data_IF_706215191116
#
_entry.id   IF_706215191116
#
_cell.length_a   1.000
_cell.length_b   1.000
_cell.length_c   1.000
_cell.angle_alpha   90.00
_cell.angle_beta   90.00
_cell.angle_gamma   90.00
#
_symmetry.space_group_name_H-M   'P 1'
#
loop_
_entity.id
_entity.type
_entity.pdbx_description
1 polymer ?
#
# COMPACT_ATOMS: atom_id res chain seq x y z
N UNK A 1 -1.54 -0.54 11.73
CA UNK A 1 -2.91 0.14 11.38
C UNK A 1 -3.54 0.55 12.53
N UNK A 2 -4.37 1.80 12.10
CA UNK A 2 -5.15 2.61 12.71
C UNK A 2 -6.35 1.32 13.08
N UNK A 3 -7.29 1.36 13.65
CA UNK A 3 -8.52 0.25 13.74
C UNK A 3 -9.84 1.21 13.32
N UNK A 4 -9.37 2.20 12.94
CA UNK A 4 -10.65 3.65 12.09
C UNK A 4 -10.03 4.44 11.38
N UNK A 5 -10.66 5.08 10.62
CA UNK A 5 -10.39 6.48 9.72
C UNK A 5 -11.25 7.60 10.83
N UNK A 6 -9.62 8.42 10.67
CA UNK A 6 -10.21 10.04 11.72
C UNK A 6 -11.11 10.32 10.79
N UNK A 7 -12.08 11.36 10.99
CA UNK A 7 -13.00 12.17 10.41
C UNK A 7 -11.80 12.90 9.07
N UNK A 8 -10.66 13.76 9.19
CA UNK A 8 -9.85 13.95 8.10
C UNK A 8 -9.80 13.06 7.03
N UNK A 9 -9.24 12.08 7.80
CA UNK A 9 -9.53 11.02 6.61
C UNK A 9 -10.13 10.31 5.76
N UNK A 10 -11.12 10.68 6.39
CA UNK A 10 -12.78 10.24 5.43
C UNK A 10 -12.83 11.52 5.04
N UNK A 11 -13.38 12.59 5.05
CA UNK A 11 -12.83 13.95 4.20
C UNK A 11 -11.88 13.78 2.87
N UNK A 12 -10.87 13.72 3.73
CA UNK A 12 -10.10 13.51 2.52
C UNK A 12 -10.09 12.62 1.31
N UNK A 13 -10.08 11.52 1.73
CA UNK A 13 -10.96 10.18 0.61
C UNK A 13 -12.04 10.41 0.07
N UNK A 14 -13.11 11.14 0.74
CA UNK A 14 -14.09 11.29 -0.22
C UNK A 14 -13.44 12.79 -0.93
N UNK A 15 -12.60 13.37 -0.92
CA UNK A 15 -12.15 14.65 -1.67
C UNK A 15 -11.72 13.87 -3.16
N UNK A 16 -10.68 12.88 -2.96
CA UNK A 16 -9.59 11.98 -3.70
C UNK A 16 -10.81 11.21 -4.77
N UNK A 17 -12.12 10.62 -4.51
CA UNK A 17 -12.90 10.04 -4.79
C UNK A 17 -13.99 11.17 -5.51
N UNK A 18 -14.02 12.52 -4.93
CA UNK A 18 -14.76 12.84 -5.84
C UNK A 18 -13.93 13.77 -7.14
N UNK A 19 -12.77 14.23 -6.76
CA UNK A 19 -11.93 14.43 -7.86
C UNK A 19 -11.86 13.41 -8.98
N UNK A 20 -11.57 12.12 -8.46
CA UNK A 20 -11.05 11.04 -10.05
C UNK A 20 -12.89 10.47 -10.32
N UNK A 21 -13.92 10.82 -10.03
CA UNK A 21 -15.34 10.53 -10.60
C UNK A 21 -15.57 11.57 -11.68
N UNK A 22 -15.18 13.16 -11.10
CA UNK A 22 -14.97 14.10 -12.00
C UNK A 22 -14.35 14.06 -13.21
N UNK A 23 -13.01 13.44 -12.80
CA UNK A 23 -12.18 13.21 -14.07
C UNK A 23 -12.67 12.46 -15.19
N UNK A 24 -13.38 11.14 -14.61
CA UNK A 24 -14.56 10.72 -15.48
C UNK A 24 -15.50 11.21 -16.28
N UNK A 25 -16.23 12.10 -15.73
CA UNK A 25 -16.92 12.77 -16.60
C UNK A 25 -16.64 13.88 -17.53
N UNK A 26 -15.55 14.54 -16.82
CA UNK A 26 -15.01 15.42 -17.33
C UNK A 26 -13.77 14.97 -18.33
N UNK A 27 -14.06 14.34 -19.64
CA UNK A 27 -12.55 13.52 -20.64
C UNK A 27 -11.63 14.65 -20.42
N UNK A 28 -12.09 16.33 -20.80
CA UNK A 28 -10.98 16.70 -21.78
C UNK A 28 -10.78 17.72 -20.05
N UNK A 29 -8.89 17.52 -20.33
CA UNK A 29 -8.14 18.39 -19.20
C UNK A 29 -8.66 19.91 -18.57
N UNK A 30 -8.68 20.68 -19.75
CA UNK A 30 -9.07 22.01 -19.68
C UNK A 30 -10.52 22.02 -18.90
N UNK A 31 -11.75 21.28 -19.04
CA UNK A 31 -12.97 21.40 -18.62
C UNK A 31 -12.67 20.97 -16.87
N UNK A 32 -11.74 19.84 -16.70
CA UNK A 32 -12.01 19.06 -16.01
C UNK A 32 -11.21 19.83 -14.80
N UNK A 33 -10.09 20.73 -15.19
CA UNK A 33 -9.49 21.70 -14.28
C UNK A 33 -10.65 22.58 -13.70
N UNK A 34 -11.10 23.34 -14.83
CA UNK A 34 -11.84 24.11 -14.27
C UNK A 34 -13.33 23.86 -12.81
N UNK A 35 -13.66 22.44 -13.09
CA UNK A 35 -14.69 21.87 -12.39
C UNK A 35 -13.85 21.72 -11.17
N UNK A 36 -12.58 20.84 -11.05
CA UNK A 36 -11.73 20.43 -9.89
C UNK A 36 -11.37 21.62 -9.06
N UNK A 37 -11.23 22.87 -9.62
CA UNK A 37 -10.78 24.30 -8.99
C UNK A 37 -12.30 24.65 -7.92
N UNK A 38 -13.65 24.49 -8.74
CA UNK A 38 -15.01 24.71 -7.75
C UNK A 38 -15.11 23.57 -7.13
N UNK A 39 -14.63 22.82 -7.89
CA UNK A 39 -14.89 21.55 -6.08
C UNK A 39 -13.87 22.07 -5.15
N UNK A 40 -12.70 21.88 -5.20
CA UNK A 40 -11.76 22.88 -4.45
C UNK A 40 -12.25 23.59 -3.67
N UNK A 41 -12.73 24.70 -3.59
CA UNK A 41 -13.43 25.64 -3.39
C UNK A 41 -14.36 25.38 -2.78
N UNK A 42 -15.76 24.59 -3.04
CA UNK A 42 -16.88 23.94 -2.11
C UNK A 42 -16.38 23.60 -0.81
N UNK A 43 -14.81 22.69 -1.14
CA UNK A 43 -14.19 22.10 0.18
C UNK A 43 -13.41 22.68 1.10
N UNK A 44 -12.75 23.79 0.22
CA UNK A 44 -11.99 24.85 1.58
C UNK A 44 -13.05 26.20 2.35
N UNK A 45 -14.16 26.12 1.88
CA UNK A 45 -15.03 26.72 2.18
C UNK A 45 -15.76 26.32 3.37
N UNK A 46 -15.40 25.02 4.11
CA UNK A 46 -15.99 24.56 5.68
C UNK A 46 -14.60 23.81 5.54
N UNK A 47 -13.51 24.15 5.59
CA UNK A 47 -12.26 23.33 5.94
C UNK A 47 -11.47 24.07 6.98
N UNK A 48 -11.99 25.36 7.85
CA UNK A 48 -12.49 25.84 9.21
C UNK A 48 -13.43 25.79 10.03
N UNK A 49 -14.46 24.59 10.20
CA UNK A 49 -15.28 24.65 10.62
C UNK A 49 -14.58 23.60 11.97
N UNK A 50 -14.93 24.15 13.08
CA UNK A 50 -14.61 23.77 14.48
C UNK A 50 -16.00 23.05 15.32
N UNK A 51 -17.47 22.95 14.37
CA UNK A 51 -18.13 21.64 15.30
C UNK A 51 -18.54 20.95 14.63
N UNK A 52 -17.67 19.85 15.35
CA UNK A 52 -17.60 18.54 14.66
C UNK A 52 -18.54 17.66 14.94
N UNK A 53 -19.69 18.06 15.20
CA UNK A 53 -21.14 17.76 14.84
C UNK A 53 -22.01 18.08 13.54
N UNK A 54 -21.53 19.29 12.79
CA UNK A 54 -22.06 19.93 11.70
C UNK A 54 -20.86 19.23 10.69
N UNK A 55 -19.34 19.59 11.05
CA UNK A 55 -18.73 18.89 9.94
C UNK A 55 -18.90 17.44 9.73
N UNK A 56 -19.16 16.58 10.74
CA UNK A 56 -19.86 14.99 10.17
C UNK A 56 -20.87 15.10 9.73
N UNK A 57 -21.73 15.97 9.65
CA UNK A 57 -23.24 16.05 9.23
C UNK A 57 -23.23 16.87 7.19
N UNK A 58 -22.41 18.03 7.65
CA UNK A 58 -21.62 18.19 6.53
C UNK A 58 -20.78 16.88 5.64
N UNK A 59 -20.11 16.18 6.54
CA UNK A 59 -19.30 15.07 5.80
C UNK A 59 -20.26 13.98 4.96
N UNK A 60 -21.50 13.84 5.69
CA UNK A 60 -22.61 12.86 5.54
C UNK A 60 -23.32 13.39 4.31
N UNK A 61 -24.05 14.36 3.84
CA UNK A 61 -24.81 14.65 3.15
C UNK A 61 -23.85 14.90 1.58
N UNK A 62 -22.58 15.39 2.19
CA UNK A 62 -21.36 15.34 0.71
C UNK A 62 -20.98 13.64 0.37
N UNK A 63 -21.07 12.98 1.16
CA UNK A 63 -21.19 11.58 0.35
C UNK A 63 -22.62 10.92 -0.01
N UNK A 64 -23.37 11.16 0.04
CA UNK A 64 -24.79 11.30 -0.56
C UNK A 64 -24.58 11.92 -1.85
N UNK A 65 -24.57 13.11 -1.98
CA UNK A 65 -24.25 13.71 -3.42
C UNK A 65 -23.14 13.22 -4.29
N UNK A 66 -22.24 12.96 -3.24
CA UNK A 66 -20.75 12.18 -3.96
C UNK A 66 -21.97 11.11 -4.53
N UNK A 67 -22.66 10.01 -3.92
CA UNK A 67 -23.02 8.85 -4.20
C UNK A 67 -23.90 8.54 -5.24
N UNK A 68 -25.09 9.82 -5.55
CA UNK A 68 -25.89 10.03 -6.63
C UNK A 68 -25.31 10.68 -7.87
N UNK A 69 -24.02 11.10 -7.89
CA UNK A 69 -23.86 11.83 -9.03
C UNK A 69 -21.89 11.29 -9.27
N UNK A 70 -21.72 10.00 -8.79
CA UNK A 70 -20.57 9.26 -9.52
C UNK A 70 -20.87 8.63 -10.70
N UNK A 71 -19.77 8.81 -11.33
CA UNK A 71 -19.72 8.06 -12.35
C UNK A 71 -20.26 6.82 -12.71
N UNK A 72 -21.05 6.19 -13.32
CA UNK A 72 -21.54 4.40 -13.50
C UNK A 72 -19.87 3.63 -14.11
N UNK A 73 -19.07 3.74 -14.71
CA UNK A 73 -17.78 3.21 -15.11
C UNK A 73 -16.92 4.22 -15.01
N UNK A 74 -16.23 4.21 -13.64
CA UNK A 74 -15.10 5.74 -13.28
C UNK A 74 -14.34 4.82 -14.03
N UNK A 75 -13.21 6.17 -14.42
CA UNK A 75 -11.72 5.62 -14.99
C UNK A 75 -10.62 5.09 -13.29
N UNK A 76 -10.26 3.45 -13.81
CA UNK A 76 -9.33 2.63 -13.02
C UNK A 76 -8.57 2.67 -13.76
N UNK A 77 -7.20 3.18 -13.25
CA UNK A 77 -5.47 2.95 -13.81
C UNK A 77 -5.36 1.59 -14.02
N UNK A 78 -4.86 0.64 -15.10
CA UNK A 78 -5.07 -0.36 -15.59
C UNK A 78 -4.26 -1.46 -14.33
N UNK A 79 -3.29 -1.03 -13.49
CA UNK A 79 -2.32 -2.14 -12.44
C UNK A 79 -3.33 -1.20 -11.39
N UNK A 80 -4.62 -1.20 -11.15
CA UNK A 80 -5.00 -0.84 -10.09
C UNK A 80 -6.05 -1.67 -9.67
N UNK A 81 -6.78 -1.78 -8.52
CA UNK A 81 -7.77 -2.92 -8.41
C UNK A 81 -9.18 -2.44 -9.17
N UNK A 82 -9.77 -3.44 -10.23
CA UNK A 82 -10.60 -3.28 -11.15
C UNK A 82 -9.96 -2.91 -12.08
N UNK A 83 -9.00 -2.62 -12.69
CA UNK A 83 -8.05 -2.06 -13.81
C UNK A 83 -7.99 -3.53 -14.55
N UNK A 84 -7.34 -2.69 -16.08
CA UNK A 84 -7.54 -3.58 -16.70
C UNK A 84 -6.53 -4.94 -17.17
N UNK A 85 -5.13 -4.64 -16.35
CA UNK A 85 -4.30 -5.38 -16.19
C UNK A 85 -3.42 -5.63 -14.51
N UNK A 86 -4.85 -5.26 -13.73
CA UNK A 86 -4.64 -5.97 -12.56
C UNK A 86 -4.23 -7.52 -12.17
N UNK A 87 -3.45 -7.44 -11.71
CA UNK A 87 -2.27 -8.81 -11.46
C UNK A 87 -2.29 -9.48 -12.73
N UNK A 88 -2.22 -9.02 -13.82
CA UNK A 88 -1.95 -9.30 -15.16
C UNK A 88 -0.56 -10.21 -14.93
N UNK A 89 0.20 -10.15 -14.37
CA UNK A 89 1.94 -10.30 -14.22
C UNK A 89 2.50 -11.25 -13.33
N UNK A 90 0.95 -11.63 -12.34
CA UNK A 90 1.12 -12.50 -10.95
C UNK A 90 1.65 -13.81 -11.20
N UNK A 91 1.14 -14.49 -12.36
CA UNK A 91 1.16 -15.58 -12.52
C UNK A 91 2.70 -15.88 -13.17
N UNK A 92 3.94 -14.79 -13.33
CA UNK A 92 5.37 -14.86 -12.96
C UNK A 92 5.75 -14.31 -11.80
N UNK A 93 4.97 -14.29 -10.77
CA UNK A 93 5.81 -14.04 -10.06
C UNK A 93 6.07 -15.07 -9.25
N UNK A 94 7.46 -15.92 -9.52
CA UNK A 94 7.88 -17.32 -8.87
C UNK A 94 7.92 -16.61 -7.35
N UNK A 95 8.17 -16.95 -6.27
CA UNK A 95 8.87 -16.82 -5.22
C UNK A 95 10.42 -17.25 -4.78
N UNK A 96 10.78 -17.04 -4.01
CA UNK A 96 12.03 -16.74 -4.63
C UNK A 96 12.93 -18.29 -3.95
N UNK A 97 12.15 -19.21 -3.05
CA UNK A 97 12.66 -20.24 -2.40
C UNK A 97 12.15 -21.73 -3.29
N UNK A 98 11.40 -21.58 -4.43
CA UNK A 98 11.63 -22.15 -5.80
C UNK A 98 12.69 -22.33 -6.35
N UNK A 99 13.98 -21.32 -6.31
CA UNK A 99 15.26 -21.63 -7.14
C UNK A 99 16.32 -22.76 -5.84
N UNK A 100 15.14 -22.83 -4.49
CA UNK A 100 16.52 -24.00 -3.95
C UNK A 100 15.84 -25.24 -4.37
N UNK A 101 14.81 -25.51 -4.98
CA UNK A 101 14.07 -26.58 -5.64
C UNK A 101 15.17 -27.34 -7.44
N UNK A 102 16.04 -26.05 -7.98
CA UNK A 102 16.54 -26.24 -9.12
C UNK A 102 17.32 -27.60 -9.12
N UNK A 103 17.69 -28.35 -9.76
CA UNK A 103 18.70 -29.04 -9.87
C UNK A 103 20.17 -28.63 -10.48
N UNK A 104 21.08 -29.28 -9.63
CA UNK A 104 22.49 -28.73 -9.77
C UNK A 104 23.06 -27.99 -10.56
N UNK A 105 22.75 -28.88 -11.94
CA UNK A 105 22.88 -28.78 -13.47
C UNK A 105 22.73 -27.69 -13.55
N UNK A 106 21.24 -27.04 -13.53
CA UNK A 106 21.04 -25.93 -13.92
C UNK A 106 21.70 -24.69 -12.90
N UNK A 107 21.67 -25.22 -11.36
CA UNK A 107 22.26 -23.95 -10.65
C UNK A 107 23.75 -23.23 -11.50
N UNK A 108 24.23 -24.65 -11.42
CA UNK A 108 25.95 -24.31 -12.29
C UNK A 108 25.71 -23.94 -13.59
N UNK A 109 24.54 -23.21 -13.74
CA UNK A 109 24.78 -22.18 -15.25
C UNK A 109 24.68 -20.89 -14.16
N UNK A 110 24.45 -20.87 -13.15
CA UNK A 110 24.24 -19.54 -12.96
C UNK A 110 25.50 -19.17 -11.60
N UNK A 111 26.81 -19.61 -11.14
CA UNK A 111 27.58 -19.72 -10.47
C UNK A 111 27.27 -18.34 -9.65
N UNK A 112 27.70 -17.28 -10.11
CA UNK A 112 28.02 -15.94 -9.45
C UNK A 112 26.26 -15.81 -8.67
N UNK A 113 25.49 -16.30 -9.01
CA UNK A 113 24.15 -15.71 -8.51
C UNK A 113 23.94 -16.30 -7.40
N UNK A 114 24.00 -18.02 -7.55
CA UNK A 114 23.64 -18.80 -6.41
C UNK A 114 24.84 -18.46 -5.14
N UNK A 115 26.25 -18.49 -5.34
CA UNK A 115 27.50 -17.99 -4.85
C UNK A 115 27.08 -16.57 -3.74
N UNK A 116 26.33 -15.65 -4.45
CA UNK A 116 25.60 -14.53 -3.86
C UNK A 116 24.39 -14.93 -3.13
N UNK A 117 23.53 -15.45 -3.28
CA UNK A 117 22.26 -15.72 -2.85
C UNK A 117 22.55 -16.55 -1.51
N UNK A 118 23.75 -17.19 -1.63
CA UNK A 118 24.28 -18.24 -0.56
C UNK A 118 24.59 -16.87 1.00
N UNK A 119 25.20 -15.98 0.32
CA UNK A 119 25.47 -14.96 1.29
C UNK A 119 24.13 -14.53 1.99
N UNK A 120 22.91 -14.17 1.35
CA UNK A 120 21.65 -13.58 2.06
C UNK A 120 21.11 -14.53 2.73
N UNK A 121 21.28 -15.80 1.91
CA UNK A 121 20.57 -16.60 3.09
C UNK A 121 21.39 -17.18 4.28
N UNK A 122 22.47 -16.81 4.04
CA UNK A 122 23.73 -17.08 5.39
C UNK A 122 23.39 -15.69 6.46
N UNK A 123 22.60 -14.47 5.74
CA UNK A 123 22.77 -13.27 6.60
C UNK A 123 21.39 -13.66 6.99
N UNK A 124 20.31 -14.35 6.65
CA UNK A 124 19.11 -14.39 6.81
C UNK A 124 19.05 -15.05 8.28
N UNK A 125 19.61 -16.36 8.26
CA UNK A 125 19.70 -17.13 9.14
C UNK A 125 20.54 -17.01 10.68
N UNK A 126 21.79 -15.39 10.21
CA UNK A 126 22.03 -15.12 11.13
C UNK A 126 21.49 -14.09 11.57
N UNK A 127 20.37 -13.19 11.80
CA UNK A 127 19.65 -12.59 12.14
C UNK A 127 18.18 -12.82 12.43
N UNK A 128 17.77 -14.27 12.16
CA UNK A 128 16.33 -14.58 12.81
C UNK A 128 16.48 -14.40 14.10
N UNK A 129 17.16 -15.16 14.83
CA UNK A 129 16.97 -15.56 16.56
C UNK A 129 17.36 -14.19 16.94
N UNK A 130 17.74 -13.37 16.37
CA UNK A 130 18.27 -11.20 16.98
C UNK A 130 17.08 -11.13 16.87
N UNK A 131 16.17 -11.40 15.48
CA UNK A 131 14.86 -10.30 15.16
C UNK A 131 13.77 -10.65 15.69
N UNK A 132 13.93 -12.30 16.12
CA UNK A 132 12.69 -13.07 17.14
C UNK A 132 12.56 -12.72 18.58
N UNK A 133 14.20 -12.55 19.43
CA UNK A 133 14.13 -12.14 20.39
C UNK A 133 13.76 -10.64 20.70
N UNK A 134 13.95 -9.55 19.43
CA UNK A 134 13.51 -8.18 19.67
C UNK A 134 12.25 -8.38 19.64
N UNK A 135 10.71 -9.02 18.75
CA UNK A 135 10.01 -8.97 18.53
C UNK A 135 9.50 -9.48 20.17
N UNK A 136 9.63 -10.55 20.78
CA UNK A 136 9.43 -11.25 22.13
C UNK A 136 9.74 -10.05 23.40
N UNK A 137 11.20 -9.17 23.28
CA UNK A 137 11.08 -8.31 24.15
C UNK A 137 9.81 -6.99 24.37
N UNK A 138 9.89 -6.79 22.85
CA UNK A 138 9.09 -5.43 22.53
C UNK A 138 7.58 -5.71 22.68
N UNK A 139 7.15 -6.99 22.11
CA UNK A 139 5.28 -7.23 22.19
C UNK A 139 5.37 -7.37 23.75
N UNK A 140 4.09 -6.71 23.91
CA UNK A 140 3.62 -6.66 24.96
C UNK A 140 2.69 -8.06 25.99
N UNK A 141 2.94 -8.53 27.36
CA UNK A 141 2.28 -9.68 27.31
C UNK A 141 1.20 -9.90 27.02
N UNK A 142 -0.13 -9.18 26.64
CA UNK A 142 -1.10 -9.49 26.20
C UNK A 142 -1.36 -9.95 24.01
N UNK A 143 0.01 -9.77 23.77
CA UNK A 143 -0.18 -9.63 22.19
C UNK A 143 -0.02 -8.59 21.66
N UNK A 144 0.75 -8.45 20.35
CA UNK A 144 0.60 -7.35 19.45
C UNK A 144 -0.48 -6.28 19.07
N UNK A 145 -0.66 -5.03 19.87
CA UNK A 145 -2.01 -4.33 19.69
C UNK A 145 -2.30 -3.71 18.37
N UNK A 146 -1.41 -3.73 17.13
CA UNK A 146 -1.19 -3.47 16.18
C UNK A 146 -0.22 -4.63 15.12
N UNK A 147 -0.58 -4.49 13.65
CA UNK A 147 0.20 -4.78 12.79
C UNK A 147 1.63 -4.35 12.53
N UNK A 148 1.86 -3.21 12.92
CA UNK A 148 2.78 -2.24 12.92
C UNK A 148 4.09 -3.15 13.74
N UNK A 149 5.37 -3.38 12.88
CA UNK A 149 6.91 -4.17 13.32
C UNK A 149 7.76 -3.02 13.87
N UNK A 150 8.35 -3.43 14.69
CA UNK A 150 9.46 -2.49 15.34
C UNK A 150 10.69 -2.16 13.88
N UNK A 151 11.08 -1.43 13.87
CA UNK A 151 12.90 -0.60 13.35
C UNK A 151 13.46 -1.76 13.70
N UNK A 152 14.99 -2.23 13.25
CA UNK A 152 16.06 -2.27 13.58
C UNK A 152 16.35 -1.67 14.96
N UNK A 153 16.77 -2.03 16.24
CA UNK A 153 17.47 -0.82 17.18
C UNK A 153 18.74 -0.79 17.87
N UNK A 154 19.35 -1.81 17.26
CA UNK A 154 21.13 -2.24 17.34
C UNK A 154 21.44 -2.12 15.99
N UNK A 155 23.09 -1.55 16.00
CA UNK A 155 23.94 -1.55 14.97
C UNK A 155 24.13 -2.90 14.67
N UNK A 156 24.11 -3.05 13.24
CA UNK A 156 23.91 -4.53 12.69
C UNK A 156 23.08 -5.28 13.14
N UNK A 157 21.81 -4.95 13.34
CA UNK A 157 21.38 -5.87 13.54
C UNK A 157 19.67 -5.55 12.25
N UNK A 158 19.04 -6.44 11.46
CA UNK A 158 17.82 -6.28 10.48
C UNK A 158 16.12 -5.83 11.06
N UNK A 159 16.05 -5.14 10.36
CA UNK A 159 14.72 -5.12 10.83
C UNK A 159 13.49 -6.78 11.16
N UNK A 160 13.36 -6.86 12.06
CA UNK A 160 12.32 -7.65 12.46
C UNK A 160 11.40 -8.75 10.82
N UNK A 161 11.23 -9.53 10.71
CA UNK A 161 9.92 -10.04 9.31
C UNK A 161 10.78 -9.49 7.84
N UNK A 162 12.03 -9.08 8.33
CA UNK A 162 11.87 -8.24 6.60
C UNK A 162 12.16 -9.25 5.75
N UNK A 163 12.51 -10.58 5.21
CA UNK A 163 13.16 -11.24 4.27
C UNK A 163 12.07 -11.12 3.37
N UNK A 164 10.70 -11.23 3.31
CA UNK A 164 9.42 -11.58 2.26
C UNK A 164 9.21 -10.42 2.08
N UNK A 165 9.35 -8.90 2.63
CA UNK A 165 9.28 -7.61 2.11
C UNK A 165 10.44 -7.21 1.30
N UNK A 166 12.11 -7.35 1.53
CA UNK A 166 12.91 -7.77 0.67
C UNK A 166 12.92 -8.47 -0.55
N UNK A 167 12.37 -9.77 -0.22
CA UNK A 167 13.01 -10.45 -1.76
C UNK A 167 11.65 -11.03 -2.26
N UNK A 168 11.06 -10.11 -1.52
CA UNK A 168 9.01 -10.00 -3.03
C UNK A 168 9.36 -10.42 -4.31
N UNK A 169 8.90 -10.80 -5.38
CA UNK A 169 9.35 -10.87 -6.55
C UNK A 169 8.98 -9.27 -7.26
N UNK A 170 9.93 -8.95 -8.66
CA UNK A 170 9.59 -8.01 -9.07
C UNK A 170 8.14 -7.64 -9.14
N UNK A 171 7.63 -6.43 -9.58
CA UNK A 171 6.30 -5.89 -10.03
C UNK A 171 6.17 -6.42 -11.10
N UNK A 172 7.24 -6.04 -12.07
CA UNK A 172 7.23 -6.35 -13.54
C UNK A 172 8.73 -7.79 -13.77
N UNK A 173 8.30 -8.80 -13.61
CA UNK A 173 9.40 -10.12 -14.21
C UNK A 173 8.99 -10.73 -15.40
N UNK A 174 8.94 -9.42 -15.88
CA UNK A 174 8.92 -9.71 -17.92
C UNK A 174 10.55 -9.12 -18.39
#
# INVERSE_FOLDING_TARGET
>A
MAGYLSHRQKVLRLYKRAMRHLESWCTYRDKYRYNACLLRARFDEHKDEKDMIKATKLLMAAEEEFWERQHPQPYIFPDSPGGTSYERYDCFKSPEWILEMWHPSEKAMYPDYFAKREQWKKLRLESWDKEVQQLQEETPPGGPTTEALPPARKEGHLPPLWWQYVTKPRRFPV
#
